data_IF_753579981636
#
_entry.id   IF_753579981636
#
_cell.length_a   1.000
_cell.length_b   1.000
_cell.length_c   1.000
_cell.angle_alpha   90.00
_cell.angle_beta   90.00
_cell.angle_gamma   90.00
#
_symmetry.space_group_name_H-M   'P 1'
#
loop_
_entity.id
_entity.type
_entity.pdbx_description
1 polymer ?
#
# COMPACT_ATOMS: atom_id res chain seq x y z
N UNK A 1 12.57 20.28 19.01
CA UNK A 1 12.13 20.03 18.35
C UNK A 1 10.27 20.15 18.00
N UNK A 2 10.28 21.50 17.62
CA UNK A 2 9.34 22.43 17.60
C UNK A 2 8.22 20.57 16.58
N UNK A 3 7.37 20.31 16.46
CA UNK A 3 6.15 19.39 15.48
C UNK A 3 5.70 20.52 14.76
N UNK A 4 6.66 21.03 13.71
CA UNK A 4 5.46 21.68 12.48
C UNK A 4 4.23 20.86 12.57
N UNK A 5 3.01 21.75 12.74
CA UNK A 5 1.90 21.25 12.58
C UNK A 5 1.48 21.51 10.77
N UNK A 6 2.60 20.87 10.21
CA UNK A 6 1.97 20.82 8.91
C UNK A 6 0.24 19.61 8.79
N UNK A 7 -0.40 21.13 8.44
CA UNK A 7 -1.73 21.23 8.38
C UNK A 7 -2.09 19.77 7.59
N UNK A 8 -3.33 19.22 8.31
CA UNK A 8 -3.69 17.85 7.84
C UNK A 8 -3.54 18.13 6.37
N UNK A 9 -2.59 17.22 5.36
CA UNK A 9 -2.74 17.38 4.19
C UNK A 9 -4.25 17.41 3.34
N UNK A 10 -5.06 18.46 3.28
CA UNK A 10 -6.47 17.98 3.58
C UNK A 10 -6.45 17.36 1.80
N UNK A 11 -6.87 15.98 1.58
CA UNK A 11 -7.02 15.66 0.54
C UNK A 11 -8.66 15.64 -0.21
N UNK A 12 -8.27 15.83 -1.56
CA UNK A 12 -9.83 16.18 -2.02
C UNK A 12 -9.85 15.20 -3.01
N UNK A 13 -10.97 14.76 -3.65
CA UNK A 13 -11.15 13.80 -4.74
C UNK A 13 -11.02 14.20 -6.18
N UNK A 14 -11.20 13.75 -6.97
CA UNK A 14 -10.68 14.10 -8.52
C UNK A 14 -11.66 14.89 -8.83
N UNK A 15 -13.07 15.87 -8.44
CA UNK A 15 -13.97 17.04 -8.45
C UNK A 15 -12.69 17.87 -7.51
N UNK A 16 -11.72 17.76 -6.98
CA UNK A 16 -11.63 18.94 -6.33
C UNK A 16 -12.45 19.42 -4.94
N UNK A 17 -13.20 18.25 -4.64
CA UNK A 17 -13.75 18.46 -3.52
C UNK A 17 -12.83 18.04 -2.44
N UNK A 18 -12.95 18.88 -1.25
CA UNK A 18 -12.87 18.07 0.04
C UNK A 18 -13.28 16.73 0.62
N UNK A 19 -12.39 15.93 0.95
CA UNK A 19 -13.05 14.46 1.39
C UNK A 19 -12.12 14.25 2.96
N UNK A 20 -13.30 14.31 4.15
CA UNK A 20 -12.26 14.30 5.55
C UNK A 20 -12.38 13.06 5.34
N UNK A 21 -12.51 11.83 5.68
CA UNK A 21 -12.26 10.60 5.53
C UNK A 21 -12.38 9.40 4.91
N UNK A 22 -11.36 9.20 3.40
CA UNK A 22 -10.75 9.03 2.65
C UNK A 22 -11.09 6.91 3.05
N UNK A 23 -11.79 6.59 2.22
CA UNK A 23 -12.01 5.22 2.28
C UNK A 23 -10.28 4.10 1.73
N UNK A 24 -9.51 4.35 2.04
CA UNK A 24 -7.80 3.54 1.86
C UNK A 24 -8.41 2.11 1.38
N UNK A 25 -9.39 1.20 1.93
CA UNK A 25 -9.91 0.40 1.59
C UNK A 25 -10.48 -0.14 0.08
N UNK A 26 -11.24 1.12 -0.24
CA UNK A 26 -12.16 0.93 -1.61
C UNK A 26 -11.04 2.03 -2.82
N UNK A 27 -10.02 2.85 -2.50
CA UNK A 27 -9.38 3.79 -2.88
C UNK A 27 -8.15 3.72 -2.54
N UNK A 28 -7.12 4.71 -3.16
CA UNK A 28 -6.21 5.29 -2.79
C UNK A 28 -5.43 6.92 -2.90
N UNK A 29 -4.87 7.28 -2.14
CA UNK A 29 -4.20 8.35 -1.65
C UNK A 29 -3.38 8.77 -3.12
N UNK A 30 -3.12 9.42 -4.12
CA UNK A 30 -2.46 9.84 -4.70
C UNK A 30 -1.88 11.54 -4.84
N UNK A 31 -0.63 11.97 -4.71
CA UNK A 31 -0.23 13.27 -4.42
C UNK A 31 -0.35 13.38 -6.36
N UNK A 32 -0.85 14.93 -5.88
CA UNK A 32 -1.08 15.66 -7.45
C UNK A 32 -1.01 16.98 -7.16
N UNK A 33 -1.41 18.02 -8.26
CA UNK A 33 -1.57 19.76 -8.28
C UNK A 33 -3.02 19.74 -8.87
N UNK A 34 -2.79 21.05 -8.08
CA UNK A 34 -4.48 21.17 -8.46
C UNK A 34 -4.62 22.79 -9.07
N UNK A 35 -4.79 23.23 -9.99
CA UNK A 35 -4.73 24.27 -10.90
C UNK A 35 -6.00 25.06 -10.00
N UNK A 36 -5.87 26.36 -9.06
CA UNK A 36 -7.14 26.86 -8.60
C UNK A 36 -6.82 28.08 -9.89
N UNK A 37 -8.16 28.67 -10.49
CA UNK A 37 -8.83 30.07 -10.74
C UNK A 37 -9.53 30.72 -10.04
N UNK A 38 -8.99 31.79 -8.84
CA UNK A 38 -9.49 32.40 -7.77
C UNK A 38 -10.38 33.44 -8.24
N UNK A 39 -11.76 33.27 -7.35
CA UNK A 39 -12.65 34.11 -8.26
C UNK A 39 -12.42 35.90 -7.70
N UNK A 40 -12.52 36.70 -8.62
CA UNK A 40 -12.70 38.15 -8.66
C UNK A 40 -13.93 38.31 -7.39
N UNK A 41 -13.50 39.22 -5.91
CA UNK A 41 -14.34 39.49 -5.29
C UNK A 41 -14.11 40.64 -5.00
N UNK A 42 -15.39 42.01 -5.59
CA UNK A 42 -15.69 43.48 -5.77
C UNK A 42 -16.26 43.56 -4.40
N UNK A 43 -15.20 43.90 -3.89
CA UNK A 43 -14.84 45.01 -2.00
C UNK A 43 -16.14 46.47 -2.26
N UNK A 44 -15.22 46.94 -3.55
CA UNK A 44 -16.45 48.24 -3.71
C UNK A 44 -16.77 48.92 -5.23
N UNK A 45 -18.09 49.09 -5.52
CA UNK A 45 -18.50 48.88 -7.07
C UNK A 45 -17.76 50.04 -7.85
N UNK A 46 -17.45 50.34 -9.15
CA UNK A 46 -17.31 51.17 -9.91
C UNK A 46 -18.04 52.48 -9.08
N UNK A 47 -17.88 53.84 -9.49
CA UNK A 47 -18.83 54.54 -9.35
C UNK A 47 -18.34 55.62 -10.63
N UNK A 48 -18.86 55.56 -11.73
CA UNK A 48 -19.72 56.56 -12.83
C UNK A 48 -20.13 57.80 -12.78
N UNK A 49 -20.07 58.79 -13.05
CA UNK A 49 -20.46 60.06 -13.54
C UNK A 49 -20.74 60.33 -14.76
N UNK A 50 -21.68 60.68 -15.58
CA UNK A 50 -22.03 60.93 -17.06
C UNK A 50 -21.82 62.22 -16.96
N UNK A 51 -20.96 62.63 -17.58
CA UNK A 51 -20.56 64.24 -17.75
C UNK A 51 -20.81 64.49 -19.39
N UNK A 52 -21.84 65.86 -19.64
CA UNK A 52 -22.50 66.01 -21.07
C UNK A 52 -21.25 66.90 -21.84
N UNK A 53 -20.94 66.02 -22.67
CA UNK A 53 -19.82 66.37 -23.92
C UNK A 53 -20.66 67.51 -24.44
N UNK A 54 -21.67 67.43 -25.13
CA UNK A 54 -22.17 68.83 -26.22
C UNK A 54 -23.70 68.41 -25.56
N UNK A 55 -24.46 69.70 -26.08
CA UNK A 55 -25.60 69.63 -25.89
C UNK A 55 -26.54 69.81 -27.31
N UNK A 56 -27.40 70.13 -27.80
CA UNK A 56 -28.09 70.18 -28.57
C UNK A 56 -29.62 71.74 -28.37
N UNK A 57 -29.51 72.25 -29.65
CA UNK A 57 -30.72 73.72 -29.45
C UNK A 57 -31.95 72.74 -29.46
N UNK A 58 -32.06 71.36 -29.79
CA UNK A 58 -33.53 71.30 -29.76
C UNK A 58 -34.14 70.48 -28.19
N UNK A 59 -33.22 70.10 -27.60
CA UNK A 59 -33.09 69.07 -26.98
C UNK A 59 -32.19 67.93 -27.22
N UNK A 60 -31.69 66.82 -25.94
CA UNK A 60 -30.86 65.78 -25.76
C UNK A 60 -29.32 66.35 -25.67
N UNK A 61 -28.25 65.50 -25.10
CA UNK A 61 -27.03 65.55 -25.01
C UNK A 61 -26.26 64.23 -25.32
N UNK A 62 -25.38 64.59 -25.69
CA UNK A 62 -23.80 63.97 -25.93
C UNK A 62 -23.19 63.43 -24.38
N UNK A 63 -23.61 62.05 -23.75
CA UNK A 63 -22.99 61.79 -22.41
C UNK A 63 -21.97 61.23 -22.71
N UNK A 64 -20.79 61.17 -22.02
CA UNK A 64 -19.51 60.56 -21.53
C UNK A 64 -19.70 60.02 -20.19
N UNK A 65 -19.18 58.45 -20.45
CA UNK A 65 -18.91 58.01 -19.28
C UNK A 65 -17.66 58.15 -18.13
N UNK A 66 -17.73 58.61 -17.20
CA UNK A 66 -16.60 58.60 -16.70
C UNK A 66 -16.62 58.36 -15.32
N UNK A 67 -15.13 56.98 -15.69
CA UNK A 67 -14.91 56.96 -14.03
C UNK A 67 -14.67 57.40 -12.58
N UNK A 68 -15.12 57.51 -12.04
CA UNK A 68 -14.48 58.61 -11.22
C UNK A 68 -13.87 58.14 -10.04
N UNK A 69 -14.33 56.55 -9.77
CA UNK A 69 -13.63 55.66 -8.89
C UNK A 69 -14.09 54.18 -9.75
N UNK A 70 -12.79 53.63 -10.01
CA UNK A 70 -12.34 52.35 -10.42
C UNK A 70 -12.74 51.04 -9.26
N UNK A 71 -13.49 50.10 -9.62
CA UNK A 71 -13.84 49.03 -8.84
C UNK A 71 -12.85 48.64 -7.48
N UNK A 72 -13.03 48.45 -6.95
CA UNK A 72 -11.83 47.44 -5.83
C UNK A 72 -11.89 46.09 -5.96
N UNK A 73 -11.16 45.40 -5.29
CA UNK A 73 -11.85 44.18 -5.02
C UNK A 73 -10.48 43.16 -4.98
N UNK A 74 -10.23 41.81 -4.63
CA UNK A 74 -9.54 40.64 -4.50
C UNK A 74 -9.63 39.59 -5.15
N UNK A 75 -8.60 38.63 -5.74
CA UNK A 75 -8.98 37.61 -5.69
C UNK A 75 -8.78 36.62 -4.68
N UNK A 76 -10.28 35.80 -4.44
CA UNK A 76 -10.56 34.73 -3.62
C UNK A 76 -10.37 33.56 -3.96
N UNK A 77 -8.91 32.73 -3.11
CA UNK A 77 -9.34 30.99 -3.75
C UNK A 77 -10.37 30.44 -2.70
N UNK A 78 -10.14 29.11 -2.75
CA UNK A 78 -10.63 28.06 -2.26
C UNK A 78 -10.36 28.00 -0.58
N UNK A 79 -11.14 27.76 0.53
CA UNK A 79 -11.10 27.72 1.86
C UNK A 79 -9.61 26.95 1.79
N UNK A 80 -9.57 25.32 1.08
CA UNK A 80 -8.59 24.61 1.53
C UNK A 80 -7.53 24.72 0.93
N UNK A 81 -6.93 25.78 0.20
CA UNK A 81 -5.92 26.35 -0.64
C UNK A 81 -5.23 27.30 0.45
N UNK A 82 -5.82 28.04 1.33
CA UNK A 82 -5.21 29.43 1.72
C UNK A 82 -3.96 29.15 2.51
N UNK A 83 -3.90 27.92 3.32
CA UNK A 83 -3.21 27.41 4.32
C UNK A 83 -1.61 27.38 3.59
N UNK A 84 -2.01 27.13 2.46
CA UNK A 84 -1.24 26.57 1.31
C UNK A 84 -0.27 27.74 0.74
N UNK A 85 -1.10 28.96 0.40
CA UNK A 85 -1.46 30.14 -0.24
C UNK A 85 -0.37 30.83 0.46
N UNK A 86 -0.83 31.11 1.50
CA UNK A 86 -0.55 32.07 2.50
C UNK A 86 1.40 31.74 2.65
N UNK A 87 1.64 30.72 2.60
CA UNK A 87 3.22 30.05 3.06
C UNK A 87 4.03 30.39 1.75
N UNK A 88 3.61 30.07 0.28
CA UNK A 88 4.30 30.17 -0.78
C UNK A 88 3.95 30.82 -1.77
N UNK A 89 3.15 31.50 -1.87
CA UNK A 89 2.13 32.14 -2.97
C UNK A 89 1.83 33.65 -2.84
N UNK A 90 1.24 34.34 -3.62
CA UNK A 90 0.49 35.59 -3.37
C UNK A 90 -1.34 35.11 -3.15
N UNK A 91 -2.03 35.18 -2.24
CA UNK A 91 -3.56 34.52 -2.19
C UNK A 91 -4.14 35.49 -3.19
N UNK A 92 -3.64 36.63 -3.40
CA UNK A 92 -4.44 37.78 -4.78
C UNK A 92 -3.94 37.66 -5.96
N UNK A 93 -3.11 36.57 -6.36
CA UNK A 93 -3.35 36.15 -7.61
C UNK A 93 -4.41 35.75 -8.79
N UNK A 94 -4.73 35.57 -9.68
CA UNK A 94 -5.72 34.76 -9.98
C UNK A 94 -5.58 33.35 -10.40
N UNK A 95 -4.00 32.78 -10.74
CA UNK A 95 -3.91 31.49 -11.34
C UNK A 95 -2.94 31.14 -9.81
N UNK A 96 -3.42 30.14 -9.71
CA UNK A 96 -2.47 29.52 -8.69
C UNK A 96 -2.28 27.93 -9.10
N UNK A 97 -1.50 27.11 -8.57
CA UNK A 97 -1.00 25.89 -9.11
C UNK A 97 -0.42 24.99 -7.48
N UNK A 98 -1.18 24.80 -6.78
CA UNK A 98 -1.12 24.02 -5.48
C UNK A 98 -0.78 22.60 -5.23
N UNK A 99 0.05 22.24 -5.25
CA UNK A 99 0.22 20.84 -4.24
C UNK A 99 -1.21 20.04 -3.12
N UNK A 100 -1.26 19.00 -3.54
CA UNK A 100 -2.73 18.31 -3.15
C UNK A 100 -2.90 16.93 -3.35
N UNK A 101 -3.12 16.34 -1.91
CA UNK A 101 -3.26 14.69 -2.01
C UNK A 101 -4.87 14.23 -2.63
N UNK A 102 -4.87 14.05 -3.87
CA UNK A 102 -6.17 12.92 -4.62
C UNK A 102 -6.50 12.10 -4.36
N UNK A 103 -7.83 11.43 -3.45
CA UNK A 103 -8.51 10.28 -3.03
C UNK A 103 -8.96 10.15 -4.76
N UNK A 104 -9.09 8.58 -5.10
CA UNK A 104 -9.36 8.09 -6.29
C UNK A 104 -9.99 6.74 -5.74
N UNK A 105 -10.84 6.50 -6.04
CA UNK A 105 -11.52 5.33 -6.02
C UNK A 105 -10.84 4.30 -6.69
N UNK A 106 -10.71 2.76 -6.51
CA UNK A 106 -10.38 1.72 -7.22
C UNK A 106 -11.78 1.44 -8.02
N UNK A 107 -10.86 1.56 -9.35
CA UNK A 107 -12.04 0.57 -10.53
C UNK A 107 -12.36 -0.94 -10.05
N UNK A 108 -13.37 -1.21 -10.68
CA UNK A 108 -13.48 -3.02 -10.52
C UNK A 108 -12.13 -3.95 -10.85
N UNK A 109 -11.98 -2.90 -11.61
CA UNK A 109 -10.69 -4.04 -12.02
C UNK A 109 -9.19 -4.52 -10.83
N UNK A 110 -9.21 -3.04 -10.58
CA UNK A 110 -8.02 -2.54 -9.39
C UNK A 110 -8.78 -3.93 -8.09
N UNK A 111 -9.68 -3.75 -7.91
CA UNK A 111 -10.74 -4.26 -6.61
C UNK A 111 -10.44 -5.52 -6.72
N UNK A 112 -10.37 -5.81 -7.76
CA UNK A 112 -10.42 -7.89 -8.65
C UNK A 112 -8.92 -8.23 -8.50
N UNK A 113 -7.82 -6.84 -8.69
CA UNK A 113 -6.64 -6.94 -8.46
C UNK A 113 -5.97 -7.39 -7.27
N UNK A 114 -6.56 -6.59 -6.40
CA UNK A 114 -6.18 -6.34 -4.89
C UNK A 114 -6.46 -7.35 -4.11
N UNK A 115 -8.17 -7.94 -4.05
CA UNK A 115 -8.35 -9.33 -3.41
C UNK A 115 -7.76 -10.55 -4.20
N UNK A 116 -7.20 -10.71 -5.52
CA UNK A 116 -6.14 -11.29 -6.22
C UNK A 116 -5.15 -11.47 -5.56
N UNK A 117 -4.59 -10.08 -5.16
CA UNK A 117 -2.96 -10.36 -4.89
C UNK A 117 -3.00 -10.72 -3.23
N UNK A 118 -4.07 -10.56 -2.54
CA UNK A 118 -4.83 -10.60 -0.78
C UNK A 118 -4.74 -12.48 -0.63
N UNK A 119 -5.46 -12.95 -1.69
CA UNK A 119 -5.85 -14.41 -1.47
C UNK A 119 -4.24 -15.30 -2.26
N UNK A 120 -3.23 -14.22 -3.17
CA UNK A 120 -2.02 -15.65 -3.24
C UNK A 120 -1.27 -14.88 -2.11
N UNK A 121 -0.79 -13.95 -1.52
CA UNK A 121 -0.26 -13.72 0.11
C UNK A 121 -1.05 -14.35 1.03
N UNK A 122 -2.07 -15.16 1.00
CA UNK A 122 -2.63 -15.93 2.21
C UNK A 122 -2.04 -17.41 1.56
N UNK A 123 -2.01 -17.48 0.63
CA UNK A 123 -1.39 -19.08 -0.15
C UNK A 123 -0.05 -19.31 0.49
N UNK A 124 0.64 -18.51 0.16
CA UNK A 124 1.98 -18.17 0.13
C UNK A 124 2.73 -18.07 1.71
N UNK A 125 1.69 -17.45 2.39
CA UNK A 125 1.97 -17.28 4.03
C UNK A 125 1.59 -19.08 4.66
N UNK A 126 1.08 -19.60 3.73
CA UNK A 126 0.43 -21.32 4.30
C UNK A 126 1.48 -22.08 3.94
N UNK A 127 2.67 -21.58 2.97
CA UNK A 127 3.68 -22.81 2.44
C UNK A 127 4.44 -22.97 3.50
N UNK A 128 5.16 -22.19 4.44
CA UNK A 128 5.85 -22.53 5.25
C UNK A 128 5.16 -23.24 6.50
N UNK A 129 4.31 -23.47 6.38
CA UNK A 129 3.54 -24.10 8.12
C UNK A 129 3.12 -25.47 7.29
N UNK A 130 2.77 -25.68 5.50
CA UNK A 130 3.01 -26.82 5.14
C UNK A 130 4.55 -27.32 4.98
N UNK A 131 5.23 -27.24 4.94
CA UNK A 131 6.46 -27.55 4.31
C UNK A 131 6.69 -27.52 6.22
N UNK A 132 6.47 -27.20 7.22
CA UNK A 132 6.90 -27.64 8.50
C UNK A 132 6.52 -28.75 8.76
N UNK A 133 4.98 -28.78 8.82
CA UNK A 133 4.14 -29.96 8.79
C UNK A 133 4.64 -31.36 8.31
N UNK A 134 5.48 -31.09 6.91
CA UNK A 134 5.96 -32.10 5.83
C UNK A 134 7.50 -32.62 6.48
N UNK A 135 8.00 -31.66 7.27
CA UNK A 135 9.33 -31.80 7.67
C UNK A 135 9.35 -33.30 8.58
N UNK A 136 8.19 -32.52 9.31
CA UNK A 136 7.92 -33.06 10.54
C UNK A 136 7.96 -34.48 10.42
N UNK A 137 6.66 -35.00 9.62
CA UNK A 137 6.41 -36.08 9.22
C UNK A 137 7.78 -37.29 8.76
N UNK A 138 8.48 -36.18 7.59
CA UNK A 138 9.81 -37.30 7.35
C UNK A 138 10.50 -37.34 8.41
N UNK A 139 10.49 -36.67 9.34
CA UNK A 139 11.57 -36.71 10.44
C UNK A 139 11.41 -38.07 11.15
N UNK A 140 9.74 -37.97 11.85
CA UNK A 140 9.13 -39.08 11.90
C UNK A 140 9.27 -40.73 11.50
N UNK A 141 8.95 -40.52 9.79
CA UNK A 141 9.02 -41.45 9.41
C UNK A 141 10.56 -42.37 9.26
N UNK A 142 11.69 -40.91 9.26
CA UNK A 142 13.13 -41.42 9.35
C UNK A 142 13.62 -41.85 11.02
N UNK A 143 13.04 -41.60 12.18
CA UNK A 143 13.12 -42.40 13.35
C UNK A 143 12.43 -43.53 13.58
N UNK A 144 11.75 -43.99 12.60
CA UNK A 144 10.89 -45.11 12.67
C UNK A 144 11.59 -46.16 11.66
N UNK A 145 12.06 -45.85 10.63
CA UNK A 145 12.97 -46.13 9.86
C UNK A 145 14.47 -46.79 10.43
N UNK A 146 15.05 -46.17 11.05
CA UNK A 146 16.53 -45.99 11.63
C UNK A 146 16.54 -47.21 13.43
N UNK A 147 15.19 -47.15 13.91
CA UNK A 147 14.23 -47.51 14.83
C UNK A 147 14.38 -49.56 14.19
N UNK A 148 13.95 -49.84 13.27
CA UNK A 148 13.89 -50.95 12.30
C UNK A 148 15.17 -51.30 11.87
N UNK A 149 16.01 -50.36 11.37
CA UNK A 149 17.35 -50.76 10.90
C UNK A 149 18.25 -51.25 11.93
N UNK A 150 17.78 -50.57 13.26
CA UNK A 150 19.11 -51.18 14.11
C UNK A 150 18.15 -52.97 15.16
N UNK A 151 17.39 -53.00 14.94
CA UNK A 151 16.14 -54.29 15.16
C UNK A 151 16.73 -55.23 14.41
N UNK A 152 17.14 -54.83 13.17
CA UNK A 152 17.71 -56.31 12.12
C UNK A 152 19.05 -56.33 12.49
N UNK A 153 19.80 -55.36 12.72
CA UNK A 153 21.35 -55.12 13.16
C UNK A 153 21.27 -56.25 14.36
N UNK A 154 20.70 -56.06 15.50
CA UNK A 154 20.59 -56.78 16.51
C UNK A 154 20.22 -58.41 16.24
N UNK A 155 19.12 -58.90 15.32
CA UNK A 155 19.11 -59.90 15.01
C UNK A 155 19.92 -60.58 14.43
N UNK A 156 20.67 -59.45 12.79
CA UNK A 156 21.91 -60.33 12.53
C UNK A 156 22.80 -60.87 13.47
N UNK A 157 23.61 -59.75 14.40
CA UNK A 157 24.30 -60.49 15.00
C UNK A 157 23.81 -61.61 16.13
N UNK A 158 22.66 -61.87 15.93
CA UNK A 158 22.37 -63.10 17.06
C UNK A 158 22.37 -63.92 16.06
N UNK A 159 22.45 -63.93 15.29
CA UNK A 159 22.07 -65.16 14.34
C UNK A 159 23.77 -65.33 13.75
N UNK A 160 24.44 -64.36 13.72
CA UNK A 160 26.43 -64.63 13.65
C UNK A 160 26.60 -65.06 15.07
N UNK A 161 26.24 -64.82 16.09
CA UNK A 161 26.78 -65.91 17.15
C UNK A 161 25.97 -67.20 17.46
N UNK A 162 24.83 -67.49 16.91
CA UNK A 162 24.08 -68.64 16.72
C UNK A 162 25.19 -69.73 15.39
N UNK A 163 25.42 -68.91 14.33
CA UNK A 163 26.28 -69.97 13.59
C UNK A 163 27.61 -70.16 13.98
N UNK A 164 27.95 -68.95 14.80
CA UNK A 164 29.65 -69.70 15.27
C UNK A 164 29.36 -70.51 16.39
N UNK A 165 28.78 -70.83 17.39
CA UNK A 165 28.03 -71.61 18.45
C UNK A 165 27.96 -72.90 17.98
N UNK A 166 27.49 -73.00 16.34
CA UNK A 166 26.67 -74.29 15.63
C UNK A 166 28.17 -74.59 15.17
N UNK A 167 29.58 -73.88 14.24
CA UNK A 167 30.15 -74.40 13.72
C UNK A 167 31.25 -74.81 14.79
N UNK A 168 31.69 -74.36 16.07
CA UNK A 168 32.18 -74.69 17.25
C UNK A 168 31.62 -76.06 17.85
N UNK A 169 30.53 -76.14 17.85
CA UNK A 169 29.76 -77.95 17.90
C UNK A 169 30.28 -78.45 16.75
N UNK A 170 30.28 -78.23 15.40
CA UNK A 170 30.56 -79.40 14.48
C UNK A 170 31.73 -79.54 14.23
N UNK A 171 32.77 -78.48 14.79
CA UNK A 171 33.79 -78.70 14.81
C UNK A 171 34.51 -80.09 15.95
N UNK A 172 33.85 -80.02 17.30
CA UNK A 172 34.14 -80.44 18.38
C UNK A 172 33.67 -82.25 17.84
N UNK A 173 32.27 -82.58 17.30
CA UNK A 173 31.89 -83.55 16.42
C UNK A 173 32.57 -84.30 15.88
N UNK A 174 33.01 -83.28 14.79
CA UNK A 174 34.60 -84.03 13.76
C UNK A 174 35.60 -84.27 14.67
N UNK A 175 36.51 -84.05 15.76
CA UNK A 175 37.11 -83.84 16.17
C UNK A 175 37.10 -85.54 16.83
N UNK A 176 36.07 -85.69 17.35
CA UNK A 176 35.19 -86.76 18.35
C UNK A 176 35.28 -87.92 17.62
N UNK A 177 35.03 -87.48 16.30
CA UNK A 177 34.61 -88.80 15.26
C UNK A 177 36.18 -89.31 14.62
N UNK A 178 36.86 -88.73 14.69
CA UNK A 178 38.42 -88.83 14.21
C UNK A 178 39.15 -88.93 15.19
N UNK A 179 39.02 -88.86 16.52
CA UNK A 179 39.56 -89.70 18.05
C UNK A 179 38.74 -91.05 18.24
N UNK A 180 37.96 -91.72 18.25
CA UNK A 180 37.57 -92.86 17.82
C UNK A 180 37.69 -93.62 17.02
N UNK A 181 38.88 -93.19 15.72
CA UNK A 181 39.24 -94.16 14.74
C UNK A 181 40.67 -94.38 14.54
N UNK A 182 41.59 -94.51 16.14
CA UNK A 182 42.51 -95.07 16.35
C UNK A 182 42.51 -96.16 16.87
#
# INVERSE_FOLDING_TARGET
>A
MDGEEIGEAMVLDEKMQPVEEPDLTRGEIVPSVAQIEALWVADSPEVVELRVVREYEGGGADVEEVVVQPAEGHWEAPEWALGWLAANGDPNDRLHIVPCDVYREFTPREICAVERADDLQRQLNEVPERARAEIEELQSCAASMDALACALYEELAAKDDEIASTDAAICSLYELAIGEGV
#
